data_IF_967187042121
#
_entry.id   IF_967187042121
#
_cell.length_a   1.000
_cell.length_b   1.000
_cell.length_c   1.000
_cell.angle_alpha   90.00
_cell.angle_beta   90.00
_cell.angle_gamma   90.00
#
_symmetry.space_group_name_H-M   'P 1'
#
loop_
_entity.id
_entity.type
_entity.pdbx_description
1 polymer ?
#
# COMPACT_ATOMS: atom_id res chain seq x y z
N UNK A 1 -11.81 -6.76 8.65
CA UNK A 1 -10.91 -5.74 9.30
C UNK A 1 -10.19 -5.38 8.71
N UNK A 2 -10.03 -3.88 7.52
CA UNK A 2 -8.91 -3.68 6.55
C UNK A 2 -7.74 -3.46 7.54
N UNK A 3 -6.86 -4.19 8.00
CA UNK A 3 -6.03 -4.11 9.12
C UNK A 3 -4.75 -3.46 8.44
N UNK A 4 -4.31 -4.36 6.92
CA UNK A 4 -3.47 -3.64 6.16
C UNK A 4 -3.49 -3.62 4.79
N UNK A 5 -3.27 -2.56 4.38
CA UNK A 5 -3.05 -2.24 3.08
C UNK A 5 -1.44 -2.15 2.01
N UNK A 6 -1.31 -2.69 1.65
CA UNK A 6 0.32 -3.02 0.77
C UNK A 6 -0.12 -2.01 -0.55
N UNK A 7 -0.01 -0.80 -0.78
CA UNK A 7 0.65 0.00 -2.03
C UNK A 7 1.68 -0.30 -2.63
N UNK A 8 1.44 -0.84 -4.08
CA UNK A 8 2.66 -1.30 -4.58
C UNK A 8 3.12 0.00 -6.04
N UNK A 9 3.58 0.84 -5.89
CA UNK A 9 3.81 1.45 -6.95
C UNK A 9 4.57 0.56 -8.00
N UNK A 10 4.58 0.30 -9.73
CA UNK A 10 5.02 -0.42 -9.97
C UNK A 10 6.47 0.65 -10.55
N UNK A 11 7.64 -0.65 -10.07
CA UNK A 11 9.23 -0.02 -10.18
C UNK A 11 9.27 0.82 -11.28
N UNK A 12 9.89 2.18 -11.45
CA UNK A 12 10.19 3.07 -12.49
C UNK A 12 10.91 2.21 -13.62
N UNK A 13 10.71 2.23 -14.61
CA UNK A 13 11.28 1.00 -15.88
C UNK A 13 12.23 1.53 -15.73
N UNK A 14 13.74 0.61 -15.17
CA UNK A 14 14.53 0.86 -15.56
C UNK A 14 15.27 1.61 -17.44
N UNK A 15 15.57 2.73 -17.24
CA UNK A 15 16.06 3.21 -18.01
C UNK A 15 17.14 2.30 -18.88
N UNK A 16 17.20 1.67 -20.30
CA UNK A 16 17.88 1.04 -20.66
C UNK A 16 19.36 1.26 -20.39
N UNK A 17 20.02 0.50 -19.82
CA UNK A 17 21.48 0.53 -19.46
C UNK A 17 22.13 -0.97 -19.80
N UNK A 18 22.98 -1.21 -20.22
CA UNK A 18 23.76 -2.48 -20.71
C UNK A 18 23.46 -3.31 -19.77
N UNK A 19 22.99 -4.45 -19.70
CA UNK A 19 23.48 -5.61 -18.88
C UNK A 19 25.16 -5.90 -18.64
N UNK A 20 25.87 -5.71 -17.65
CA UNK A 20 27.14 -6.30 -17.36
C UNK A 20 27.18 -7.13 -16.32
N UNK A 21 27.12 -8.22 -16.77
CA UNK A 21 26.95 -9.51 -15.49
C UNK A 21 28.57 -9.25 -14.76
N UNK A 22 27.84 -9.95 -13.24
CA UNK A 22 29.26 -10.03 -12.68
C UNK A 22 28.27 -10.89 -11.57
N UNK A 23 28.66 -12.12 -11.57
CA UNK A 23 28.34 -13.32 -10.87
C UNK A 23 29.01 -13.47 -9.75
N UNK A 24 29.00 -13.78 -8.41
CA UNK A 24 29.77 -14.28 -7.12
C UNK A 24 29.07 -14.42 -6.17
N UNK A 25 28.43 -16.30 -6.48
CA UNK A 25 27.81 -16.70 -5.17
C UNK A 25 29.11 -17.42 -4.43
N UNK A 26 29.19 -16.92 -2.76
CA UNK A 26 30.18 -17.88 -1.59
C UNK A 26 29.32 -18.07 -0.74
N UNK A 27 29.32 -19.68 -0.86
CA UNK A 27 28.66 -20.33 0.40
C UNK A 27 30.11 -20.27 1.01
N UNK A 28 29.19 -20.29 2.37
CA UNK A 28 30.07 -20.89 3.92
C UNK A 28 29.32 -21.81 4.06
N UNK A 29 29.49 -22.91 4.52
CA UNK A 29 29.27 -23.86 5.70
C UNK A 29 29.53 -23.94 6.91
N UNK A 30 29.20 -24.67 8.02
CA UNK A 30 30.16 -25.44 9.15
C UNK A 30 29.53 -24.70 10.49
N UNK A 31 28.86 -25.42 11.60
CA UNK A 31 28.52 -27.09 12.01
C UNK A 31 27.90 -26.68 13.68
N UNK A 32 26.99 -27.41 13.41
CA UNK A 32 26.27 -28.26 14.86
C UNK A 32 26.77 -27.38 16.22
N UNK A 33 25.66 -27.66 17.39
CA UNK A 33 25.98 -28.37 18.04
C UNK A 33 24.14 -28.39 18.64
N UNK A 34 24.02 -29.78 19.65
CA UNK A 34 22.93 -30.30 20.57
C UNK A 34 22.96 -29.63 21.58
N UNK A 35 22.22 -29.43 22.25
CA UNK A 35 22.17 -30.10 23.24
C UNK A 35 21.03 -29.04 23.98
N UNK A 36 19.71 -29.88 25.45
CA UNK A 36 19.14 -29.53 25.96
C UNK A 36 17.87 -29.14 26.12
N UNK A 37 16.59 -29.62 26.06
CA UNK A 37 15.64 -29.02 26.62
C UNK A 37 15.91 -28.83 28.20
N UNK A 38 15.27 -28.05 28.66
CA UNK A 38 14.85 -27.49 30.23
C UNK A 38 13.22 -26.76 30.10
N UNK A 39 12.59 -27.71 30.17
CA UNK A 39 10.77 -27.43 30.75
C UNK A 39 10.78 -26.56 32.04
N UNK A 40 10.33 -25.29 31.93
CA UNK A 40 9.75 -24.50 32.71
C UNK A 40 8.25 -23.86 32.85
N UNK A 41 7.28 -24.88 32.65
CA UNK A 41 5.94 -24.55 32.35
C UNK A 41 5.80 -23.29 33.47
N UNK A 42 5.37 -22.11 32.71
CA UNK A 42 4.02 -21.31 33.36
C UNK A 42 2.81 -21.47 32.95
N UNK A 43 1.66 -22.17 33.46
CA UNK A 43 0.24 -22.63 32.74
C UNK A 43 -0.37 -21.16 32.48
N UNK A 44 0.20 -20.39 31.71
CA UNK A 44 -0.76 -19.13 31.37
C UNK A 44 -1.79 -19.98 30.54
N UNK A 45 -3.31 -20.27 31.21
CA UNK A 45 -4.52 -20.36 29.57
C UNK A 45 -4.45 -19.13 29.14
N UNK A 46 -3.58 -18.85 28.49
CA UNK A 46 -4.36 -17.77 27.05
C UNK A 46 -5.44 -18.53 26.88
N UNK A 47 -6.46 -17.49 26.84
CA UNK A 47 -7.80 -18.42 25.63
C UNK A 47 -7.43 -18.32 24.24
N UNK A 48 -7.73 -19.58 23.61
CA UNK A 48 -7.53 -19.01 21.73
C UNK A 48 -8.66 -18.29 21.62
N UNK A 49 -7.64 -16.93 21.49
CA UNK A 49 -8.24 -15.71 20.88
C UNK A 49 -9.12 -16.26 19.57
N UNK A 50 -10.42 -16.83 19.61
CA UNK A 50 -11.03 -17.40 18.55
C UNK A 50 -10.36 -16.29 17.49
N UNK A 51 -9.83 -16.80 16.37
CA UNK A 51 -9.90 -16.19 15.27
C UNK A 51 -11.18 -15.61 14.38
N UNK A 52 -12.10 -14.87 14.77
CA UNK A 52 -13.44 -14.62 14.19
C UNK A 52 -13.46 -14.32 12.38
N UNK A 53 -13.37 -15.57 12.28
CA UNK A 53 -13.51 -15.59 11.17
C UNK A 53 -14.03 -14.31 10.30
N UNK A 54 -13.36 -13.77 9.29
CA UNK A 54 -13.65 -12.37 8.86
C UNK A 54 -15.30 -12.52 8.13
N UNK A 55 -16.19 -11.90 8.36
CA UNK A 55 -17.04 -11.89 7.21
C UNK A 55 -16.57 -11.29 6.18
N UNK A 56 -17.98 -11.89 5.58
CA UNK A 56 -17.98 -11.54 3.61
C UNK A 56 -17.27 -9.84 3.69
N UNK A 57 -16.54 -9.85 3.27
CA UNK A 57 -15.84 -8.26 2.65
C UNK A 57 -16.89 -8.12 1.40
N UNK A 58 -17.59 -6.83 1.50
CA UNK A 58 -18.28 -6.58 -0.11
C UNK A 58 -17.88 -5.18 -0.36
N UNK A 59 -17.23 -5.20 -1.57
CA UNK A 59 -16.62 -4.17 -2.25
C UNK A 59 -17.59 -3.76 -3.46
N UNK A 60 -18.00 -1.66 -3.25
CA UNK A 60 -18.83 -1.32 -4.35
C UNK A 60 -17.91 -0.07 -5.00
N UNK A 61 -17.99 0.00 -6.78
CA UNK A 61 -17.53 1.07 -7.15
C UNK A 61 -18.12 2.42 -6.49
N UNK A 62 -17.37 3.30 -6.26
CA UNK A 62 -18.20 4.82 -5.54
C UNK A 62 -18.52 5.71 -7.09
N UNK A 63 -19.89 5.98 -6.58
CA UNK A 63 -20.64 6.84 -7.90
C UNK A 63 -19.98 7.75 -7.85
N UNK A 64 -19.55 8.49 -9.42
CA UNK A 64 -19.61 10.14 -9.69
C UNK A 64 -19.95 10.62 -9.07
N UNK A 65 -19.14 12.13 -7.94
CA UNK A 65 -19.39 12.76 -7.32
C UNK A 65 -19.78 12.74 -5.88
N UNK A 66 -20.17 11.21 -5.47
CA UNK A 66 -19.88 11.19 -4.31
C UNK A 66 -19.32 11.61 -3.16
N UNK A 67 -17.91 11.67 -3.33
CA UNK A 67 -16.89 12.43 -2.89
C UNK A 67 -16.96 13.87 -2.37
N UNK A 68 -17.61 14.25 -3.63
CA UNK A 68 -17.57 15.75 -3.67
C UNK A 68 -19.11 16.06 -2.24
N UNK A 69 -20.43 14.76 -2.86
CA UNK A 69 -21.18 15.36 -1.95
C UNK A 69 -21.16 15.06 -0.06
N UNK A 70 -20.08 14.35 -0.09
CA UNK A 70 -19.67 13.80 1.22
C UNK A 70 -18.42 14.91 1.76
N UNK A 71 -18.17 16.03 0.62
CA UNK A 71 -16.90 16.49 1.81
C UNK A 71 -15.56 16.26 1.46
N UNK A 72 -15.57 15.28 0.56
CA UNK A 72 -14.08 14.40 0.90
C UNK A 72 -13.17 15.30 -0.51
N UNK A 73 -12.12 16.17 0.30
CA UNK A 73 -11.42 16.41 -1.03
C UNK A 73 -10.33 15.45 -1.30
N UNK A 74 -10.07 14.94 -2.77
CA UNK A 74 -8.91 14.14 -3.30
C UNK A 74 -7.69 15.14 -3.20
N UNK A 75 -6.59 14.90 -2.21
CA UNK A 75 -5.30 14.92 -2.16
C UNK A 75 -4.54 15.30 -3.29
N UNK A 76 -4.80 14.84 -4.11
CA UNK A 76 -4.11 15.04 -5.42
C UNK A 76 -5.29 14.34 -6.63
N UNK A 77 -4.77 13.37 -7.77
CA UNK A 77 -5.62 13.24 -9.10
C UNK A 77 -6.14 11.53 -8.38
N UNK A 78 -7.57 11.73 -8.58
CA UNK A 78 -8.13 10.42 -7.84
C UNK A 78 -7.49 9.18 -8.74
N UNK A 79 -7.05 8.58 -8.20
CA UNK A 79 -6.77 7.14 -9.45
C UNK A 79 -8.22 6.22 -9.00
N UNK A 80 -8.43 5.80 -7.24
CA UNK A 80 -9.31 4.69 -7.30
C UNK A 80 -10.38 5.50 -6.04
N UNK A 81 -11.49 4.87 -6.24
CA UNK A 81 -12.31 5.24 -4.72
C UNK A 81 -13.42 3.93 -5.11
N UNK A 82 -13.91 3.44 -3.72
CA UNK A 82 -14.16 1.90 -3.33
C UNK A 82 -14.80 2.07 -2.16
N UNK A 83 -16.40 1.82 -2.05
CA UNK A 83 -16.59 1.54 -0.70
C UNK A 83 -16.44 0.12 -0.39
N UNK A 84 -16.48 -0.25 0.90
CA UNK A 84 -16.18 -1.34 1.43
C UNK A 84 -16.74 -1.56 2.76
N UNK A 85 -17.88 -2.86 2.82
CA UNK A 85 -18.93 -3.15 3.69
C UNK A 85 -18.23 -4.21 4.18
N UNK A 86 -18.15 -4.18 5.72
CA UNK A 86 -17.62 -5.37 6.34
C UNK A 86 -18.73 -5.49 7.98
N UNK A 87 -18.21 -6.32 8.94
CA UNK A 87 -18.31 -6.46 10.03
C UNK A 87 -18.31 -5.50 10.96
N UNK A 88 -17.31 -4.50 10.89
CA UNK A 88 -17.05 -3.39 11.55
C UNK A 88 -18.01 -2.06 10.91
N UNK A 89 -18.53 -2.28 9.80
CA UNK A 89 -19.49 -1.06 9.14
C UNK A 89 -19.32 -0.59 7.64
N UNK A 90 -19.32 0.79 7.50
CA UNK A 90 -18.95 1.33 5.92
C UNK A 90 -17.72 1.61 5.71
N UNK A 91 -16.63 1.35 4.82
CA UNK A 91 -15.55 2.46 4.97
C UNK A 91 -15.57 2.68 3.47
N UNK A 92 -14.91 3.45 3.50
CA UNK A 92 -14.58 4.44 1.87
C UNK A 92 -13.10 4.03 1.90
N UNK A 93 -12.43 3.42 0.60
CA UNK A 93 -10.95 3.66 0.33
C UNK A 93 -10.92 4.33 -0.84
N UNK A 94 -10.39 5.77 -0.66
CA UNK A 94 -9.91 6.87 -2.13
C UNK A 94 -8.18 6.53 -2.23
N UNK A 95 -8.27 6.47 -3.24
CA UNK A 95 -6.76 6.47 -3.20
C UNK A 95 -5.90 7.38 -4.88
N UNK A 96 -5.14 8.65 -4.06
CA UNK A 96 -5.02 9.85 -4.55
C UNK A 96 -3.41 9.69 -5.29
N UNK A 97 -3.18 10.21 -6.51
CA UNK A 97 -1.71 10.41 -7.21
C UNK A 97 -1.71 11.59 -7.11
N UNK A 98 -0.15 12.48 -6.44
CA UNK A 98 0.44 13.18 -6.58
C UNK A 98 1.72 13.04 -7.47
N UNK A 99 2.16 13.98 -8.17
CA UNK A 99 3.49 14.18 -8.96
C UNK A 99 3.67 15.33 -8.85
N UNK A 100 5.39 15.61 -9.01
CA UNK A 100 6.02 16.77 -8.31
C UNK A 100 7.17 16.82 -9.22
N UNK A 101 8.30 17.63 -8.46
CA UNK A 101 9.70 17.56 -9.08
C UNK A 101 10.66 16.20 -7.87
N UNK A 102 11.12 15.45 -9.02
CA UNK A 102 12.17 15.21 -8.32
C UNK A 102 13.81 15.23 -7.35
N UNK A 103 14.11 15.21 -6.20
CA UNK A 103 15.33 15.29 -5.35
C UNK A 103 16.57 14.76 -5.62
N UNK A 104 16.52 13.37 -6.82
CA UNK A 104 17.28 12.56 -7.37
C UNK A 104 18.50 13.29 -8.17
N UNK A 105 19.71 12.92 -7.79
CA UNK A 105 20.95 13.65 -8.15
C UNK A 105 20.90 13.70 -10.17
N UNK A 106 19.92 12.89 -10.59
CA UNK A 106 19.51 13.03 -11.99
C UNK A 106 18.20 13.23 -12.68
N UNK A 107 17.80 14.02 -12.03
CA UNK A 107 16.45 14.88 -11.79
C UNK A 107 16.42 15.90 -12.97
N UNK A 108 15.62 16.04 -13.74
CA UNK A 108 15.58 17.15 -15.16
C UNK A 108 14.74 18.04 -14.19
N UNK A 109 15.57 19.53 -13.77
CA UNK A 109 15.08 20.65 -13.46
C UNK A 109 13.37 20.93 -13.79
N UNK A 110 12.43 21.16 -13.22
CA UNK A 110 11.44 21.33 -13.22
C UNK A 110 9.81 20.33 -14.01
N UNK A 111 10.52 19.47 -13.79
CA UNK A 111 9.55 17.89 -14.93
C UNK A 111 9.08 17.34 -13.29
N UNK A 112 7.91 16.84 -13.67
CA UNK A 112 7.25 15.83 -12.73
C UNK A 112 7.90 14.59 -12.43
N UNK A 113 8.56 13.97 -11.96
CA UNK A 113 9.40 12.94 -12.00
C UNK A 113 9.93 12.12 -10.71
N UNK A 114 8.75 12.57 -8.88
CA UNK A 114 8.30 12.35 -8.14
C UNK A 114 7.12 12.05 -8.00
N UNK A 115 6.39 10.56 -7.85
CA UNK A 115 5.02 10.41 -7.71
C UNK A 115 5.28 9.69 -6.57
N UNK A 116 3.89 10.10 -5.70
CA UNK A 116 3.22 9.62 -4.52
C UNK A 116 1.76 9.40 -4.52
N UNK A 117 2.22 7.95 -4.17
CA UNK A 117 0.21 7.52 -3.90
C UNK A 117 0.21 7.60 -2.18
N UNK A 118 -1.05 8.25 -2.37
CA UNK A 118 -1.86 8.16 -0.70
C UNK A 118 -3.15 7.07 -0.95
N UNK A 119 -3.18 6.22 0.05
CA UNK A 119 -4.17 5.47 0.25
C UNK A 119 -5.05 5.69 1.53
N UNK A 120 -6.37 6.54 1.20
CA UNK A 120 -7.11 7.12 2.85
C UNK A 120 -8.25 5.95 2.82
N UNK A 121 -8.24 5.66 3.98
CA UNK A 121 -9.70 4.74 4.63
C UNK A 121 -10.18 5.80 5.79
N UNK A 122 -11.29 6.11 5.11
CA UNK A 122 -12.56 6.59 6.06
C UNK A 122 -13.54 5.25 6.55
N UNK A 123 -13.49 5.65 7.76
CA UNK A 123 -14.93 4.72 7.88
C UNK A 123 -16.01 5.74 8.72
N UNK A 124 -16.63 5.19 8.13
CA UNK A 124 -18.48 5.36 8.70
C UNK A 124 -18.51 5.62 9.79
N UNK A 125 -18.90 7.24 10.56
CA UNK A 125 -19.50 7.59 11.77
C UNK A 125 -20.46 8.47 11.48
N UNK A 126 -21.52 7.83 12.25
CA UNK A 126 -22.89 8.67 12.21
C UNK A 126 -23.05 8.98 10.61
N UNK A 127 -23.18 10.41 10.35
CA UNK A 127 -23.11 11.04 8.93
C UNK A 127 -21.78 11.45 8.74
N UNK A 128 -20.72 11.18 9.02
CA UNK A 128 -19.26 11.38 9.12
C UNK A 128 -18.32 10.72 8.34
N UNK A 129 -17.75 10.92 7.30
CA UNK A 129 -16.52 9.87 7.18
C UNK A 129 -14.99 10.42 7.44
N UNK A 130 -14.88 10.28 8.94
CA UNK A 130 -13.52 10.32 9.39
C UNK A 130 -12.36 9.28 8.46
N UNK A 131 -11.16 9.75 8.71
CA UNK A 131 -10.12 9.28 8.35
C UNK A 131 -9.89 8.33 9.46
N UNK A 132 -9.42 6.88 9.31
CA UNK A 132 -8.91 6.01 10.15
C UNK A 132 -7.29 5.83 9.88
N UNK A 133 -7.10 5.93 8.58
CA UNK A 133 -5.54 5.75 8.35
C UNK A 133 -4.74 6.57 6.73
N UNK A 134 -3.84 6.31 6.78
CA UNK A 134 -3.11 6.87 5.28
C UNK A 134 -2.07 6.43 5.38
N UNK A 135 -1.91 5.72 3.90
CA UNK A 135 -0.56 4.93 3.42
C UNK A 135 -0.32 6.10 2.51
N UNK A 136 1.01 6.23 2.64
CA UNK A 136 1.54 7.12 1.51
C UNK A 136 3.05 6.05 0.60
N UNK A 137 2.69 5.83 -0.38
CA UNK A 137 4.18 5.14 -1.06
C UNK A 137 4.64 6.24 -2.01
N UNK A 138 6.05 6.05 -2.59
CA UNK A 138 6.73 7.44 -3.10
C UNK A 138 7.83 6.58 -4.08
N UNK A 139 7.78 7.16 -5.32
CA UNK A 139 8.82 6.81 -6.04
C UNK A 139 9.41 8.02 -6.95
N UNK A 140 10.88 8.32 -7.02
CA UNK A 140 11.78 9.19 -7.82
C UNK A 140 11.87 8.25 -9.49
N UNK A 141 11.29 8.71 -9.90
CA UNK A 141 11.81 8.34 -11.26
C UNK A 141 12.35 8.87 -12.23
N UNK A 142 13.54 9.88 -11.82
CA UNK A 142 14.37 10.47 -12.95
C UNK A 142 14.34 10.01 -14.47
N UNK A 143 14.30 10.93 -15.30
CA UNK A 143 14.44 10.65 -16.94
C UNK A 143 12.34 9.75 -17.66
N UNK A 144 11.71 9.84 -16.52
CA UNK A 144 10.53 9.30 -16.94
C UNK A 144 9.64 10.33 -17.01
N UNK A 145 9.25 9.78 -18.71
CA UNK A 145 8.02 11.36 -19.10
C UNK A 145 6.81 10.84 -17.78
N UNK A 146 6.40 11.57 -16.95
CA UNK A 146 4.82 11.83 -16.55
C UNK A 146 3.78 11.88 -17.16
N UNK A 147 4.33 12.47 -18.71
CA UNK A 147 2.66 11.96 -19.79
C UNK A 147 2.35 10.72 -20.11
N UNK A 148 3.34 9.74 -20.36
CA UNK A 148 3.30 8.43 -20.46
C UNK A 148 2.37 7.59 -18.78
N UNK A 149 1.17 7.78 -19.16
CA UNK A 149 0.42 6.87 -18.05
C UNK A 149 1.32 5.62 -17.54
N UNK A 150 2.40 5.73 -17.13
CA UNK A 150 2.41 4.35 -16.24
C UNK A 150 1.90 3.73 -15.05
N UNK A 151 1.23 4.48 -14.57
CA UNK A 151 1.26 3.86 -12.83
C UNK A 151 -0.19 4.15 -12.41
N UNK A 152 -1.29 3.74 -13.28
CA UNK A 152 -2.97 3.33 -12.48
C UNK A 152 -3.30 2.15 -12.70
N UNK A 153 -2.62 1.15 -13.76
CA UNK A 153 -3.20 -0.25 -14.10
C UNK A 153 -3.24 -1.10 -13.07
N UNK A 154 -2.12 -0.86 -12.25
CA UNK A 154 -1.52 -1.95 -11.15
C UNK A 154 -1.85 -1.72 -9.67
N UNK A 155 -2.58 -0.99 -9.55
CA UNK A 155 -2.92 -0.60 -8.07
C UNK A 155 -3.35 -2.00 -7.44
N UNK A 156 -2.68 -2.84 -6.53
CA UNK A 156 -3.68 -4.26 -6.10
C UNK A 156 -3.50 -4.16 -4.66
N UNK A 157 -4.90 -3.56 -4.27
CA UNK A 157 -5.52 -3.53 -2.83
C UNK A 157 -5.24 -4.95 -2.36
N UNK A 158 -4.67 -5.30 -1.61
CA UNK A 158 -4.57 -6.98 -1.09
C UNK A 158 -4.94 -6.82 0.47
N UNK A 159 -5.92 -7.49 1.09
CA UNK A 159 -5.76 -7.11 2.34
C UNK A 159 -4.73 -8.56 3.56
N UNK A 160 -4.22 -7.64 4.25
CA UNK A 160 -3.37 -8.88 4.59
C UNK A 160 -3.51 -9.47 5.57
N UNK A 161 -3.65 -10.58 5.63
CA UNK A 161 -4.44 -11.32 6.93
C UNK A 161 -3.01 -11.47 8.11
#
# INVERSE_FOLDING_TARGET
MIERLRLTLPSCPAGRKARTDRTTSKRTATTGFLCLALCLSLAGTAAPQAARAAGPVQSFPVPSGFLASEQIPPGGTLVKAERIVDRAGEHLLVVTLRSGPSAAAKATPGTAERFELFAVLYTRKHKAWPQTWIIQDQADCPGLDSSAKFFPDFITVTDLD
#
